data_IF_401672007892
#
_entry.id   IF_401672007892
#
_cell.length_a   1.000
_cell.length_b   1.000
_cell.length_c   1.000
_cell.angle_alpha   90.00
_cell.angle_beta   90.00
_cell.angle_gamma   90.00
#
_symmetry.space_group_name_H-M   'P 1'
#
loop_
_entity.id
_entity.type
_entity.pdbx_description
1 polymer ?
#
# COMPACT_ATOMS: atom_id res chain seq x y z
N UNK A 1 -8.70 11.84 9.82
CA UNK A 1 -7.40 11.03 11.49
C UNK A 1 -6.74 12.36 11.57
N UNK A 2 -7.35 13.49 12.87
CA UNK A 2 -6.66 14.43 13.10
C UNK A 2 -4.89 14.23 13.71
N UNK A 3 -3.91 14.46 13.13
CA UNK A 3 -2.50 14.46 13.27
C UNK A 3 -2.57 15.22 14.72
N UNK A 4 -1.72 14.71 15.85
CA UNK A 4 -1.86 15.48 16.50
C UNK A 4 -0.80 16.75 16.57
N UNK A 5 -1.14 17.92 17.16
CA UNK A 5 -1.15 19.14 16.71
C UNK A 5 0.28 19.43 16.51
N UNK A 6 1.55 18.69 17.20
CA UNK A 6 2.56 18.98 17.44
C UNK A 6 3.30 18.18 15.71
N UNK A 7 2.50 17.31 14.99
CA UNK A 7 3.31 16.16 13.72
C UNK A 7 2.55 17.13 12.70
N UNK A 8 1.57 17.96 12.63
CA UNK A 8 1.75 18.64 11.37
C UNK A 8 2.67 19.36 11.06
N UNK A 9 3.24 20.44 11.48
CA UNK A 9 4.48 20.99 11.21
C UNK A 9 5.64 20.02 10.91
N UNK A 10 6.28 18.80 11.54
CA UNK A 10 7.48 18.38 11.06
C UNK A 10 6.28 17.39 9.43
N UNK A 11 5.61 16.83 9.37
CA UNK A 11 5.01 16.22 8.21
C UNK A 11 5.30 17.27 6.85
N UNK A 12 5.19 19.08 7.61
CA UNK A 12 5.21 19.81 6.39
C UNK A 12 6.82 20.44 6.23
N UNK A 13 7.66 20.11 7.37
CA UNK A 13 8.63 20.28 7.18
C UNK A 13 9.70 19.17 6.53
N UNK A 14 9.31 18.02 6.60
CA UNK A 14 9.69 17.42 5.95
C UNK A 14 9.39 17.01 4.52
N UNK A 15 8.28 17.21 4.58
CA UNK A 15 8.18 17.50 3.09
C UNK A 15 8.67 18.49 2.08
N UNK A 16 8.57 19.52 2.65
CA UNK A 16 9.30 20.94 2.00
C UNK A 16 11.44 20.21 1.87
N UNK A 17 11.56 19.33 2.63
CA UNK A 17 13.35 19.21 2.70
C UNK A 17 13.09 18.24 1.51
N UNK A 18 12.36 17.17 1.47
CA UNK A 18 12.46 16.20 0.54
C UNK A 18 11.90 17.04 -0.81
N UNK A 19 11.29 17.92 -1.15
CA UNK A 19 11.17 18.07 -2.23
C UNK A 19 12.46 19.02 -2.56
N UNK A 20 13.43 19.23 -2.07
CA UNK A 20 14.31 20.01 -2.84
C UNK A 20 15.49 19.14 -3.49
N UNK A 21 15.22 17.87 -3.19
CA UNK A 21 16.43 16.63 -4.17
C UNK A 21 15.97 17.01 -5.57
N UNK A 22 17.03 17.23 -6.18
CA UNK A 22 16.90 17.16 -7.87
C UNK A 22 16.81 15.94 -8.61
N UNK A 23 17.32 15.35 -7.94
CA UNK A 23 17.03 13.89 -8.18
C UNK A 23 16.65 12.80 -7.84
N UNK A 24 16.56 10.91 -8.49
CA UNK A 24 16.12 10.26 -7.43
C UNK A 24 17.49 9.71 -6.58
N UNK A 25 18.90 9.52 -7.13
CA UNK A 25 20.00 9.38 -5.95
C UNK A 25 20.13 10.32 -5.06
N UNK A 26 19.62 11.57 -5.08
CA UNK A 26 19.85 12.71 -3.90
C UNK A 26 18.83 12.39 -3.07
N UNK A 27 17.88 11.95 -3.56
CA UNK A 27 16.57 11.52 -2.42
C UNK A 27 17.06 10.26 -1.67
N UNK A 28 17.78 9.32 -2.73
CA UNK A 28 18.16 7.96 -1.90
C UNK A 28 19.13 8.03 -0.90
N UNK A 29 20.15 9.13 -1.05
CA UNK A 29 20.99 9.48 -0.47
C UNK A 29 20.49 10.10 1.20
N UNK A 30 19.66 10.93 0.76
CA UNK A 30 19.17 11.38 2.13
C UNK A 30 18.39 10.59 3.05
N UNK A 31 17.54 9.53 2.01
CA UNK A 31 16.54 8.71 3.12
C UNK A 31 17.18 7.79 3.45
N UNK A 32 18.52 7.05 3.32
CA UNK A 32 19.32 6.37 3.55
C UNK A 32 19.93 7.00 4.62
N UNK A 33 20.48 7.99 4.90
CA UNK A 33 20.72 8.88 6.09
C UNK A 33 19.61 9.07 6.86
N UNK A 34 18.59 9.62 6.56
CA UNK A 34 17.80 9.86 7.57
C UNK A 34 17.06 8.66 8.23
N UNK A 35 17.08 7.66 7.79
CA UNK A 35 15.65 6.66 8.19
C UNK A 35 16.72 5.09 8.24
N UNK A 36 16.74 4.52 9.84
CA UNK A 36 17.26 3.35 10.05
C UNK A 36 16.74 2.09 9.30
N UNK A 37 17.48 1.06 8.30
CA UNK A 37 17.24 0.52 7.85
C UNK A 37 15.50 -0.65 8.05
N UNK A 38 15.21 -0.47 9.36
CA UNK A 38 13.61 -0.93 9.78
C UNK A 38 12.86 -0.28 9.53
N UNK A 39 13.25 1.21 9.71
CA UNK A 39 11.70 2.10 9.29
C UNK A 39 11.76 2.19 7.73
N UNK A 40 13.14 1.92 6.87
CA UNK A 40 12.78 1.79 5.16
C UNK A 40 12.43 0.90 4.80
N UNK A 41 12.18 -0.48 6.08
CA UNK A 41 11.42 -1.34 5.48
C UNK A 41 10.43 -1.56 5.84
N UNK A 42 10.05 -0.92 7.09
CA UNK A 42 8.54 -0.76 7.58
C UNK A 42 7.87 0.51 6.33
N UNK A 43 8.28 1.72 5.89
CA UNK A 43 7.83 2.14 4.88
C UNK A 43 7.86 1.22 3.17
N UNK A 44 8.80 0.61 3.11
CA UNK A 44 8.58 -0.35 1.60
C UNK A 44 7.68 -1.34 1.89
N UNK A 45 7.39 -2.18 2.77
CA UNK A 45 6.23 -3.01 2.99
C UNK A 45 4.60 -2.73 3.31
N UNK A 46 4.49 -1.22 3.72
CA UNK A 46 3.40 -0.82 4.18
C UNK A 46 2.94 -0.21 2.25
N UNK A 47 4.14 0.38 1.66
CA UNK A 47 3.31 0.37 -0.11
C UNK A 47 3.16 -0.80 -0.61
N UNK A 48 4.19 -1.72 -0.16
CA UNK A 48 3.97 -2.81 -1.15
C UNK A 48 2.54 -3.59 -0.92
N UNK A 49 2.12 -3.19 0.46
CA UNK A 49 0.70 -3.82 1.20
C UNK A 49 -0.44 -3.16 0.14
N UNK A 50 -0.19 -1.94 0.12
CA UNK A 50 -1.05 -0.78 -0.58
C UNK A 50 -1.25 -1.37 -2.13
N UNK A 51 -0.02 -1.62 -2.91
CA UNK A 51 -0.52 -1.85 -3.98
C UNK A 51 -1.13 -3.08 -4.38
N UNK A 52 -0.62 -4.01 -2.92
CA UNK A 52 -1.35 -5.25 -3.41
C UNK A 52 -2.94 -5.32 -3.00
N UNK A 53 -3.10 -4.54 -2.19
CA UNK A 53 -4.74 -3.91 -2.07
C UNK A 53 -5.29 -3.31 -3.44
N UNK A 54 -4.48 -2.65 -3.97
CA UNK A 54 -5.41 -1.67 -5.12
C UNK A 54 -5.06 -2.51 -6.16
N UNK A 55 -4.15 -3.75 -6.38
CA UNK A 55 -4.08 -4.95 -7.31
C UNK A 55 -5.22 -6.09 -6.82
N UNK A 56 -5.83 -6.08 -6.06
CA UNK A 56 -6.74 -7.07 -5.37
C UNK A 56 -6.37 -8.36 -4.64
N UNK A 57 -5.28 -8.72 -4.80
CA UNK A 57 -4.79 -9.61 -4.05
C UNK A 57 -5.52 -9.79 -2.55
N UNK A 58 -5.42 -11.59 -2.53
CA UNK A 58 -6.20 -11.75 -1.20
C UNK A 58 -4.98 -11.77 0.04
N UNK A 59 -5.75 -11.69 1.39
CA UNK A 59 -4.69 -11.26 2.37
C UNK A 59 -3.92 -12.83 2.73
N UNK A 60 -4.33 -13.79 1.75
CA UNK A 60 -3.69 -15.04 2.24
C UNK A 60 -2.11 -14.67 1.19
N UNK A 61 -2.52 -14.61 0.03
CA UNK A 61 -1.60 -13.96 -1.20
C UNK A 61 -0.43 -12.87 -0.65
N UNK A 62 -1.00 -11.73 0.16
CA UNK A 62 -0.41 -10.95 0.83
C UNK A 62 0.02 -11.26 1.86
N UNK A 63 0.44 -12.03 2.63
CA UNK A 63 1.20 -12.91 3.78
C UNK A 63 2.05 -13.35 3.08
N UNK A 64 1.72 -14.36 2.45
CA UNK A 64 2.73 -15.18 1.88
C UNK A 64 3.83 -14.42 1.10
N UNK A 65 3.02 -13.26 0.42
CA UNK A 65 4.42 -12.52 -0.64
C UNK A 65 5.13 -11.31 0.19
N UNK A 66 4.18 -10.90 1.57
CA UNK A 66 5.37 -9.85 2.13
C UNK A 66 5.41 -10.18 3.50
N UNK A 67 5.36 -11.59 4.06
CA UNK A 67 5.86 -12.19 5.24
C UNK A 67 4.80 -11.32 6.43
N UNK A 68 4.12 -10.60 6.17
CA UNK A 68 3.51 -9.64 6.96
C UNK A 68 1.95 -10.46 7.65
N UNK A 69 1.55 -10.31 8.80
CA UNK A 69 0.58 -10.95 9.59
C UNK A 69 -0.45 -10.29 9.13
N UNK A 70 -1.67 -11.08 8.86
CA UNK A 70 -3.41 -10.77 8.52
C UNK A 70 -3.74 -9.74 9.58
N UNK A 71 -3.10 -9.64 10.39
CA UNK A 71 -3.74 -7.98 11.19
C UNK A 71 -3.02 -6.84 10.71
N UNK A 72 -1.70 -6.61 10.03
CA UNK A 72 -1.33 -5.76 9.20
C UNK A 72 -2.00 -5.17 8.20
N UNK A 73 -2.51 -6.75 7.63
CA UNK A 73 -3.21 -6.57 6.31
C UNK A 73 -4.36 -6.19 6.21
N UNK A 74 -5.25 -6.58 7.36
CA UNK A 74 -6.79 -6.17 7.98
C UNK A 74 -6.79 -4.20 8.28
N UNK A 75 -5.91 -3.90 8.67
CA UNK A 75 -5.52 -2.11 9.19
C UNK A 75 -4.82 -1.53 8.11
N UNK A 76 -4.33 -2.29 6.98
CA UNK A 76 -4.04 -1.91 5.45
C UNK A 76 -5.40 -1.47 4.91
N UNK A 77 -6.51 -2.54 4.49
CA UNK A 77 -7.44 -3.09 3.74
C UNK A 77 -8.78 -2.00 4.46
N UNK A 78 -8.54 -1.60 5.88
CA UNK A 78 -9.41 -0.32 6.63
C UNK A 78 -8.78 0.78 6.44
N UNK A 79 -7.74 1.00 5.97
CA UNK A 79 -6.90 2.13 5.58
C UNK A 79 -7.96 2.64 3.80
N UNK A 80 -7.72 2.06 2.75
CA UNK A 80 -7.63 1.88 1.61
C UNK A 80 -9.48 2.20 1.49
N UNK A 81 -10.44 1.85 2.36
CA UNK A 81 -11.97 1.41 2.09
C UNK A 81 -12.56 2.68 2.74
N UNK A 82 -11.71 3.66 4.22
CA UNK A 82 -12.57 4.17 5.26
C UNK A 82 -11.49 4.83 5.54
N UNK A 83 -10.02 5.22 4.97
CA UNK A 83 -9.48 6.17 5.57
C UNK A 83 -9.64 7.66 4.87
N UNK A 84 -8.87 8.29 4.92
CA UNK A 84 -8.89 9.80 4.24
C UNK A 84 -9.32 9.50 3.55
N UNK A 85 -9.92 10.87 2.56
CA UNK A 85 -9.83 10.31 1.10
C UNK A 85 -8.74 10.76 0.38
N UNK A 86 -8.06 11.87 0.73
CA UNK A 86 -7.03 12.63 0.01
C UNK A 86 -5.63 11.65 0.26
N UNK A 87 -5.33 11.24 1.20
CA UNK A 87 -4.61 9.96 0.87
C UNK A 87 -4.75 8.86 0.25
N UNK A 88 -6.01 8.48 0.23
CA UNK A 88 -6.52 6.85 -0.88
C UNK A 88 -6.15 7.48 -2.45
N UNK A 89 -7.24 8.92 -2.65
CA UNK A 89 -6.49 9.14 -4.09
C UNK A 89 -5.22 9.13 -4.82
N UNK A 90 -4.39 9.86 -3.71
CA UNK A 90 -2.89 9.88 -4.13
C UNK A 90 -2.19 8.98 -3.79
N UNK A 91 -2.23 7.77 -3.28
CA UNK A 91 -1.70 6.55 -3.48
C UNK A 91 -2.03 6.12 -4.52
N UNK A 92 -3.48 5.95 -4.89
CA UNK A 92 -3.94 5.20 -6.29
C UNK A 92 -3.05 6.16 -7.34
N UNK A 93 -3.58 7.31 -7.34
CA UNK A 93 -2.51 8.06 -8.70
C UNK A 93 -1.17 7.30 -8.65
N UNK A 94 -0.59 7.74 -7.74
CA UNK A 94 1.24 7.47 -7.74
C UNK A 94 1.54 5.95 -8.00
N UNK A 95 0.60 5.14 -7.59
CA UNK A 95 0.58 3.37 -8.56
C UNK A 95 0.26 3.29 -9.99
N UNK A 96 -0.85 4.35 -9.79
CA UNK A 96 -1.19 3.92 -11.86
C UNK A 96 -0.25 4.35 -12.36
N UNK A 97 0.51 6.06 -12.32
CA UNK A 97 1.33 6.47 -12.38
C UNK A 97 3.10 5.38 -12.76
N UNK A 98 3.18 5.19 -11.52
CA UNK A 98 4.19 3.65 -11.21
C UNK A 98 4.04 2.64 -12.52
N UNK A 99 3.08 2.10 -12.03
CA UNK A 99 2.75 0.99 -12.78
C UNK A 99 3.24 1.14 -14.16
N UNK A 100 2.77 2.12 -14.95
CA UNK A 100 2.75 2.37 -16.48
C UNK A 100 4.21 2.43 -16.81
N UNK A 101 5.24 2.81 -15.98
CA UNK A 101 6.74 3.16 -15.97
C UNK A 101 6.97 1.60 -15.79
N UNK A 102 6.39 0.37 -16.45
CA UNK A 102 6.52 -0.89 -16.50
C UNK A 102 6.90 -1.33 -14.26
N UNK A 103 7.19 -0.80 -13.67
CA UNK A 103 7.95 -0.34 -12.57
C UNK A 103 6.83 -1.18 -11.50
N UNK A 104 6.61 -1.84 -11.28
CA UNK A 104 5.45 -2.66 -10.71
C UNK A 104 5.12 -3.88 -10.29
N UNK A 105 4.41 -4.78 -9.63
CA UNK A 105 4.22 -6.15 -9.49
C UNK A 105 2.97 -6.15 -10.27
N UNK A 106 3.01 -7.29 -11.11
CA UNK A 106 2.14 -7.41 -12.22
C UNK A 106 1.04 -8.28 -11.46
N UNK A 107 -0.61 -7.52 -12.18
CA UNK A 107 -1.63 -8.17 -11.26
C UNK A 107 -2.08 -9.18 -11.91
N UNK A 108 -2.46 -10.14 -10.75
CA UNK A 108 -2.85 -11.62 -11.50
C UNK A 108 -3.78 -10.75 -12.30
N UNK A 109 -4.69 -11.53 -13.19
CA UNK A 109 -6.16 -11.32 -14.27
C UNK A 109 -6.77 -11.96 -12.89
N UNK A 110 -8.09 -11.12 -12.67
CA UNK A 110 -9.11 -11.07 -11.74
C UNK A 110 -10.52 -12.38 -12.13
N UNK A 111 -9.66 -13.33 -12.00
CA UNK A 111 -11.04 -14.70 -12.14
C UNK A 111 -11.91 -14.35 -11.13
N UNK A 112 -13.02 -13.56 -12.05
CA UNK A 112 -13.93 -13.87 -11.14
C UNK A 112 -14.56 -15.37 -11.00
N UNK A 113 -14.64 -15.99 -9.77
CA UNK A 113 -15.53 -17.14 -9.70
C UNK A 113 -16.90 -17.15 -8.78
N UNK A 114 -18.03 -17.10 -9.18
CA UNK A 114 -18.95 -17.16 -8.95
C UNK A 114 -19.75 -17.85 -9.31
N UNK A 115 -19.87 -18.98 -8.83
CA UNK A 115 -21.05 -19.64 -8.61
C UNK A 115 -21.25 -20.76 -7.48
N UNK A 116 -22.36 -20.42 -6.72
CA UNK A 116 -22.60 -21.26 -6.08
C UNK A 116 -23.96 -21.92 -6.16
N UNK A 117 -23.64 -23.18 -6.79
CA UNK A 117 -24.97 -24.42 -6.96
C UNK A 117 -24.95 -24.93 -5.63
N UNK A 118 -26.48 -24.52 -5.52
CA UNK A 118 -27.58 -25.25 -4.34
C UNK A 118 -27.77 -26.23 -5.24
N UNK A 119 -26.84 -27.78 -5.21
CA UNK A 119 -28.22 -28.71 -5.37
C UNK A 119 -28.72 -29.15 -4.07
N UNK A 120 -30.00 -29.07 -3.97
CA UNK A 120 -30.79 -29.80 -3.03
C UNK A 120 -31.33 -31.24 -3.69
N UNK A 121 -30.61 -32.11 -3.71
CA UNK A 121 -30.86 -33.86 -3.49
C UNK A 121 -32.18 -33.91 -2.39
N UNK A 122 -33.15 -34.49 -3.38
CA UNK A 122 -34.90 -35.07 -3.10
C UNK A 122 -34.12 -36.47 -2.81
N UNK A 123 -35.20 -37.15 -1.87
CA UNK A 123 -35.56 -38.48 -1.74
C UNK A 123 -34.76 -39.48 -0.99
N UNK A 124 -35.20 -40.45 -0.31
CA UNK A 124 -35.62 -41.85 -1.22
C UNK A 124 -37.06 -41.96 -0.94
#
# INVERSE_FOLDING_TARGET
MALEPKIAPWVDELADILLRTRNHEELAVVLQGLLTPSELEGIHLRWRLLQCLEAGFTQRDISQRLGISLGKIARGSRLMKYGEDEFCRVVRRIWAEYAQEGKGMAAQPKTRKNTRATEKGDTP
#
